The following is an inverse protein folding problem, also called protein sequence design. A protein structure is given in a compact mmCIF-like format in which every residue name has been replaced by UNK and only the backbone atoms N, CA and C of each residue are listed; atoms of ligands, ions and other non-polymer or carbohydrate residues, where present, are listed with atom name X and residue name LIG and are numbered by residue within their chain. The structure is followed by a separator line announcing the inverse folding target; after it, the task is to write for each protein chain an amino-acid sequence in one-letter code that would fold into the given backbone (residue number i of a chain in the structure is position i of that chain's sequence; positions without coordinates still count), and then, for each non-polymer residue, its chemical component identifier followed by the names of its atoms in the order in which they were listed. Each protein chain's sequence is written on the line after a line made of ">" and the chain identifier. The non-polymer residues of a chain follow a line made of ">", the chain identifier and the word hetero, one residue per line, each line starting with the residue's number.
data_IF_919464651331
#
_entry.id   IF_919464651331
#
_cell.length_a   1.000
_cell.length_b   1.000
_cell.length_c   1.000
_cell.angle_alpha   90.00
_cell.angle_beta   90.00
_cell.angle_gamma   90.00
#
_symmetry.space_group_name_H-M   'P 1'
#
loop_
_entity.id
_entity.type
_entity.pdbx_description
1 polymer ?
#
# COMPACT_ATOMS: atom_id res chain seq x y z
N UNK A 1 -2.13 1.82 -17.44
CA UNK A 1 -0.48 1.65 -16.89
C UNK A 1 -0.95 0.02 -16.77
N UNK A 2 0.30 -0.81 -17.32
CA UNK A 2 0.40 -2.26 -17.67
C UNK A 2 0.81 -2.47 -15.75
N UNK A 3 -0.27 -3.00 -14.75
CA UNK A 3 -0.13 -3.07 -13.29
C UNK A 3 1.05 -4.74 -13.61
N UNK A 4 0.72 -5.34 -14.39
CA UNK A 4 1.61 -6.56 -14.25
C UNK A 4 2.20 -6.90 -15.20
N UNK A 5 4.01 -6.92 -15.39
CA UNK A 5 4.63 -7.23 -16.21
C UNK A 5 5.69 -8.70 -16.09
N UNK A 6 5.63 -9.43 -17.31
CA UNK A 6 6.35 -10.73 -17.19
C UNK A 6 7.57 -10.41 -16.54
N UNK A 7 7.98 -11.24 -15.81
CA UNK A 7 9.41 -11.15 -15.26
C UNK A 7 10.29 -10.98 -15.86
N UNK A 8 10.52 -11.66 -17.03
CA UNK A 8 11.53 -11.43 -18.03
C UNK A 8 12.02 -10.31 -18.64
N UNK A 9 10.79 -9.32 -18.51
CA UNK A 9 10.80 -7.57 -19.00
C UNK A 9 10.83 -6.54 -17.60
N UNK A 10 10.77 -7.42 -16.48
CA UNK A 10 10.87 -6.61 -15.36
C UNK A 10 12.12 -5.72 -14.46
N UNK A 11 12.35 -4.80 -14.27
CA UNK A 11 13.54 -4.18 -14.12
C UNK A 11 14.15 -4.79 -12.75
N UNK A 12 15.18 -5.63 -13.27
CA UNK A 12 15.55 -6.35 -12.03
C UNK A 12 17.26 -6.02 -11.64
N UNK A 13 17.34 -4.11 -11.53
CA UNK A 13 18.35 -3.54 -11.02
C UNK A 13 18.67 -3.63 -9.60
N UNK A 14 17.81 -4.16 -8.66
CA UNK A 14 18.51 -4.49 -7.71
C UNK A 14 17.97 -5.99 -7.02
N UNK A 15 17.19 -6.80 -8.02
CA UNK A 15 16.63 -8.14 -7.78
C UNK A 15 16.65 -9.52 -9.04
N UNK A 16 17.03 -10.55 -8.78
CA UNK A 16 17.14 -11.33 -9.55
C UNK A 16 15.90 -12.21 -9.47
N UNK A 17 15.79 -12.54 -10.91
CA UNK A 17 14.74 -13.35 -11.53
C UNK A 17 14.52 -14.60 -10.42
N UNK A 18 15.52 -15.30 -10.14
CA UNK A 18 15.43 -16.41 -9.07
C UNK A 18 14.97 -16.04 -7.83
N UNK A 19 14.98 -15.08 -7.06
CA UNK A 19 14.71 -14.14 -6.00
C UNK A 19 13.48 -14.07 -6.11
N UNK A 20 12.84 -13.00 -7.33
CA UNK A 20 11.41 -12.67 -7.50
C UNK A 20 10.70 -14.67 -7.70
N UNK A 21 11.10 -15.16 -8.22
CA UNK A 21 10.19 -17.17 -8.48
C UNK A 21 10.61 -17.66 -7.31
N UNK A 22 11.25 -17.41 -6.19
CA UNK A 22 11.04 -17.74 -4.88
C UNK A 22 10.40 -16.92 -4.35
N UNK A 23 9.91 -15.99 -4.24
CA UNK A 23 9.04 -15.10 -3.70
C UNK A 23 7.47 -15.23 -3.91
N UNK A 24 7.20 -15.57 -5.34
CA UNK A 24 6.11 -16.55 -6.06
C UNK A 24 5.74 -17.35 -5.12
N UNK A 25 6.82 -18.42 -5.13
CA UNK A 25 6.67 -20.08 -4.58
C UNK A 25 6.34 -19.49 -2.88
N UNK A 26 6.77 -19.19 -2.16
CA UNK A 26 6.69 -18.66 -1.00
C UNK A 26 5.47 -17.69 -0.26
N UNK A 27 5.15 -16.95 -1.24
CA UNK A 27 3.54 -16.41 -1.32
C UNK A 27 2.98 -17.00 -1.60
N UNK A 28 2.94 -18.41 -2.18
CA UNK A 28 2.08 -19.08 -2.80
C UNK A 28 1.74 -20.25 -1.51
N UNK A 29 2.38 -20.23 -1.03
CA UNK A 29 2.54 -20.96 0.71
C UNK A 29 1.73 -20.40 1.36
N UNK A 30 1.48 -19.04 1.50
CA UNK A 30 0.87 -18.34 2.71
C UNK A 30 -0.41 -18.06 2.06
N UNK A 31 -0.36 -18.18 0.79
CA UNK A 31 -1.79 -18.10 0.54
C UNK A 31 -2.14 -16.71 -0.34
N UNK A 32 -0.90 -15.94 -0.33
CA UNK A 32 -0.80 -14.59 -1.13
C UNK A 32 -0.80 -14.45 -2.52
N UNK A 33 -1.62 -13.84 -3.03
CA UNK A 33 -2.02 -13.65 -4.06
C UNK A 33 -1.92 -12.55 -5.26
N UNK A 34 -1.85 -11.35 -4.61
CA UNK A 34 -1.82 -9.69 -4.63
C UNK A 34 -0.33 -9.29 -5.72
N UNK A 35 0.81 -9.56 -5.51
CA UNK A 35 1.78 -9.67 -6.38
C UNK A 35 2.35 -9.86 -7.49
N UNK A 36 1.35 -11.15 -7.70
CA UNK A 36 1.64 -11.86 -8.63
C UNK A 36 0.93 -13.21 -9.53
N UNK A 37 0.92 -13.28 -10.54
CA UNK A 37 -0.55 -13.92 -11.44
C UNK A 37 0.17 -14.86 -12.91
N UNK A 38 -0.14 -15.98 -12.79
CA UNK A 38 -0.20 -16.58 -14.37
C UNK A 38 -1.23 -16.57 -15.09
N UNK A 39 -0.39 -15.81 -16.29
CA UNK A 39 -1.24 -15.69 -17.52
C UNK A 39 -0.51 -16.34 -18.87
N UNK A 40 -1.05 -16.65 -19.49
CA UNK A 40 -0.96 -17.70 -20.49
C UNK A 40 0.78 -18.80 -20.24
N UNK A 41 0.27 -18.91 -18.84
CA UNK A 41 2.05 -20.22 -18.56
C UNK A 41 3.14 -19.19 -18.43
N UNK A 42 2.72 -17.64 -18.51
CA UNK A 42 3.81 -16.56 -17.52
C UNK A 42 3.81 -16.59 -16.41
N UNK A 43 4.84 -16.18 -15.73
CA UNK A 43 4.86 -15.89 -14.40
C UNK A 43 5.01 -14.21 -14.80
N UNK A 44 3.89 -13.25 -14.26
CA UNK A 44 3.97 -11.72 -13.98
C UNK A 44 4.10 -11.32 -12.89
N UNK A 45 4.72 -10.23 -12.24
CA UNK A 45 4.60 -9.67 -11.51
C UNK A 45 4.06 -8.16 -11.26
N UNK A 46 3.42 -7.48 -10.20
CA UNK A 46 3.08 -6.50 -9.81
C UNK A 46 4.30 -5.36 -10.02
N UNK A 47 3.75 -4.11 -10.71
CA UNK A 47 5.03 -3.33 -10.65
C UNK A 47 5.44 -3.10 -9.01
N UNK A 48 4.18 -2.73 -8.47
CA UNK A 48 4.92 -2.68 -7.17
C UNK A 48 4.65 -3.97 -6.18
N UNK A 49 4.98 -5.13 -6.76
CA UNK A 49 5.19 -6.09 -5.94
C UNK A 49 6.26 -6.41 -4.50
N UNK A 50 6.81 -4.74 -4.33
CA UNK A 50 7.95 -4.94 -2.72
C UNK A 50 6.15 -3.82 -2.12
N UNK A 51 6.08 -3.47 -2.21
CA UNK A 51 4.11 -3.05 -1.83
C UNK A 51 2.87 -2.80 -2.60
N UNK A 52 2.37 -3.83 -2.54
CA UNK A 52 0.94 -3.54 -3.46
C UNK A 52 -0.05 -3.26 -3.02
N UNK A 53 0.14 -2.20 -1.59
CA UNK A 53 -1.03 -0.94 -1.39
C UNK A 53 -0.22 0.19 -1.61
N UNK A 54 1.17 0.23 -2.24
CA UNK A 54 1.57 1.45 -2.31
C UNK A 54 0.69 2.38 -2.66
N UNK A 55 0.24 2.13 -4.11
CA UNK A 55 -0.76 2.88 -4.67
C UNK A 55 -2.06 3.65 -3.85
N UNK A 56 -2.91 3.00 -3.46
CA UNK A 56 -4.35 2.85 -3.08
C UNK A 56 -3.67 3.89 -1.54
N UNK A 57 -2.83 3.56 -0.73
CA UNK A 57 -2.87 3.80 0.70
C UNK A 57 -1.75 5.59 0.29
N UNK A 58 -0.81 5.60 -0.93
CA UNK A 58 -0.49 6.63 -1.18
C UNK A 58 -1.31 7.96 -1.62
N UNK A 59 -2.62 7.33 -2.04
CA UNK A 59 -3.54 8.10 -3.14
C UNK A 59 -4.16 8.77 -1.67
N UNK A 60 -4.57 7.85 -1.13
CA UNK A 60 -5.86 8.02 0.31
C UNK A 60 -5.11 9.15 1.22
N UNK A 61 -3.64 8.75 1.33
CA UNK A 61 -2.39 9.53 2.01
C UNK A 61 -2.54 11.22 1.85
N UNK A 62 -2.41 11.33 0.54
CA UNK A 62 -2.59 12.85 -0.33
C UNK A 62 -3.73 13.71 -0.39
N UNK A 63 -4.73 12.61 -0.63
CA UNK A 63 -6.31 13.21 -0.21
C UNK A 63 -6.27 13.71 1.13
N UNK A 64 -6.22 13.00 2.41
CA UNK A 64 -5.85 12.91 3.97
C UNK A 64 -5.18 14.18 4.13
N UNK A 65 -4.22 14.42 3.65
CA UNK A 65 -3.15 15.60 3.86
C UNK A 65 -3.81 16.89 3.34
N UNK A 66 -5.13 17.03 2.23
CA UNK A 66 -5.43 18.53 1.74
C UNK A 66 -6.63 18.72 3.03
N UNK A 67 -6.98 17.61 3.36
CA UNK A 67 -7.98 17.62 4.51
C UNK A 67 -7.31 18.48 6.27
N UNK A 68 -5.92 17.86 6.13
CA UNK A 68 -5.04 17.74 7.28
C UNK A 68 -4.75 19.28 7.56
N UNK A 69 -4.54 19.63 8.43
CA UNK A 69 -3.88 21.34 9.35
C UNK A 69 -2.35 21.00 8.98
N UNK A 70 -1.94 19.70 9.52
CA UNK A 70 -0.38 18.93 9.15
C UNK A 70 -0.56 17.98 9.15
N UNK A 71 0.81 17.07 8.44
CA UNK A 71 0.77 15.56 8.50
C UNK A 71 0.61 15.29 9.78
N UNK A 72 1.34 16.13 10.71
CA UNK A 72 1.30 15.59 12.34
C UNK A 72 0.50 15.70 13.18
N UNK A 73 -0.63 16.41 12.36
CA UNK A 73 -2.41 15.78 13.07
C UNK A 73 -2.58 14.20 12.46
N UNK A 74 -2.31 14.07 11.24
CA UNK A 74 -2.74 12.69 10.59
C UNK A 74 -1.96 11.65 11.48
N UNK A 75 -0.75 12.23 11.46
CA UNK A 75 0.04 10.89 12.28
C UNK A 75 -0.45 10.77 13.28
N UNK A 76 -1.04 11.53 14.33
CA UNK A 76 -1.00 11.39 15.40
C UNK A 76 -2.71 10.82 15.54
N UNK A 77 -3.94 10.94 15.01
CA UNK A 77 -4.93 10.60 14.73
C UNK A 77 -4.81 8.94 14.18
N UNK A 78 -3.71 8.39 13.55
CA UNK A 78 -3.85 7.18 12.66
C UNK A 78 -2.91 6.30 14.48
N UNK A 79 -2.09 6.89 14.79
CA UNK A 79 -1.39 6.69 16.20
C UNK A 79 -1.87 6.32 16.97
N UNK A 80 -3.42 7.17 17.56
CA UNK A 80 -4.09 6.80 18.64
C UNK A 80 -5.16 5.77 18.31
N UNK A 81 -5.55 5.94 17.00
CA UNK A 81 -5.99 4.58 16.80
C UNK A 81 -5.61 2.59 16.48
N UNK A 82 -4.48 3.33 16.04
CA UNK A 82 -3.69 1.86 15.72
C UNK A 82 -2.96 1.16 17.19
N UNK A 83 -2.84 2.40 18.09
CA UNK A 83 -2.09 2.21 19.06
C UNK A 83 -0.31 1.92 19.02
N UNK A 84 -0.32 2.29 17.98
CA UNK A 84 1.18 2.58 17.21
C UNK A 84 1.67 3.52 17.48
N UNK A 85 3.11 4.37 17.99
CA UNK A 85 4.09 5.31 18.08
C UNK A 85 4.18 6.13 16.65
N UNK A 86 3.60 7.28 17.25
CA UNK A 86 3.71 8.59 15.57
C UNK A 86 5.11 7.80 15.01
N UNK A 87 6.19 8.40 15.67
CA UNK A 87 7.31 8.42 14.71
C UNK A 87 7.13 6.89 13.26
N UNK A 88 6.47 5.71 14.23
CA UNK A 88 6.41 4.53 13.20
C UNK A 88 5.43 4.93 12.29
N UNK A 89 4.16 5.88 12.39
CA UNK A 89 3.09 5.97 11.35
C UNK A 89 4.15 7.04 10.40
N UNK A 90 4.81 8.06 11.05
CA UNK A 90 5.74 8.91 10.36
C UNK A 90 6.28 7.90 8.87
N UNK A 91 6.87 6.76 9.36
CA UNK A 91 7.86 5.69 8.77
C UNK A 91 6.82 5.61 7.99
N UNK A 92 5.69 4.75 8.19
CA UNK A 92 4.79 4.24 7.03
C UNK A 92 4.52 5.17 6.21
N UNK A 93 3.76 6.97 5.82
CA UNK A 93 3.66 7.56 5.17
C UNK A 93 4.62 7.78 4.44
N UNK A 94 6.20 8.09 4.95
CA UNK A 94 6.87 8.30 4.08
C UNK A 94 7.45 7.17 3.18
N UNK A 95 7.67 6.04 3.65
CA UNK A 95 7.90 5.30 2.82
C UNK A 95 6.95 4.05 1.95
N UNK A 96 5.89 4.34 2.54
CA UNK A 96 4.49 3.50 1.70
C UNK A 96 5.00 1.96 2.06
N UNK A 97 5.30 0.89 2.86
CA UNK A 97 5.75 0.40 3.12
C UNK A 97 5.40 -0.52 3.73
N UNK A 98 3.94 -1.39 3.61
CA UNK A 98 3.39 -2.26 4.20
C UNK A 98 3.26 -3.58 4.03
N UNK A 99 4.04 -4.44 5.11
CA UNK A 99 4.46 -5.67 4.65
C UNK A 99 3.37 -6.28 5.40
N UNK A 100 2.34 -6.22 6.15
CA UNK A 100 0.94 -6.80 6.24
C UNK A 100 0.25 -6.04 5.72
N UNK A 101 -0.38 -6.93 4.65
CA UNK A 101 -1.82 -6.54 4.15
C UNK A 101 -3.09 -6.04 4.72
N UNK A 102 -3.39 -6.58 5.76
CA UNK A 102 -4.67 -6.19 6.90
C UNK A 102 -4.31 -5.31 7.13
N UNK A 103 -2.90 -4.53 7.56
CA UNK A 103 -2.62 -3.37 8.60
C UNK A 103 -2.73 -2.11 6.94
N UNK A 104 -2.01 -2.63 6.29
CA UNK A 104 -2.07 -1.21 4.96
C UNK A 104 -3.97 -1.04 5.00
N UNK A 105 -4.43 -2.10 4.84
CA UNK A 105 -6.11 -2.18 4.61
C UNK A 105 -6.85 -0.97 5.52
N UNK A 106 -6.18 -1.72 7.06
CA UNK A 106 -6.88 -0.52 8.08
C UNK A 106 -6.27 0.89 8.17
N UNK A 107 -5.02 1.02 7.72
CA UNK A 107 -4.87 2.68 7.07
C UNK A 107 -5.40 3.37 6.23
N UNK A 108 -5.78 2.39 5.07
CA UNK A 108 -6.83 2.90 3.88
C UNK A 108 -8.20 3.49 4.69
N UNK A 109 -8.43 2.68 5.14
CA UNK A 109 -10.23 2.90 6.63
C UNK A 109 -9.80 4.10 7.45
N UNK A 110 -9.01 4.15 8.20
CA UNK A 110 -8.31 5.51 9.03
C UNK A 110 -8.38 6.42 7.92
N UNK A 111 -7.49 6.44 7.00
CA UNK A 111 -7.38 7.70 5.99
C UNK A 111 -9.01 8.12 5.51
N UNK A 112 -9.32 7.77 4.85
CA UNK A 112 -10.81 7.57 4.28
C UNK A 112 -11.84 8.29 5.64
N UNK A 113 -11.99 7.51 6.82
CA UNK A 113 -12.42 8.18 8.04
C UNK A 113 -12.04 9.66 8.00
N UNK A 114 -10.85 9.79 8.36
CA UNK A 114 -10.22 11.16 8.50
C UNK A 114 -10.28 12.27 7.43
N UNK A 115 -10.69 11.86 5.82
CA UNK A 115 -11.40 12.65 4.85
C UNK A 115 -12.50 12.58 5.52
N UNK A 116 -13.52 11.94 5.71
CA UNK A 116 -14.93 12.21 5.83
C UNK A 116 -15.29 12.78 7.00
N UNK A 117 -14.27 12.93 8.19
CA UNK A 117 -14.36 13.57 8.95
C UNK A 117 -13.99 15.54 8.82
N UNK A 118 -13.34 15.41 8.32
CA UNK A 118 -12.41 16.72 7.96
C UNK A 118 -12.54 17.37 6.33
N UNK A 119 -13.55 16.83 5.42
CA UNK A 119 -13.53 17.26 3.84
C UNK A 119 -14.38 18.48 4.12
N UNK A 120 -14.35 19.98 3.88
CA UNK A 120 -15.12 20.69 3.88
C UNK A 120 -16.28 20.82 2.98
N UNK A 121 -16.19 19.84 1.95
CA UNK A 121 -17.02 19.30 1.31
C UNK A 121 -18.49 18.01 1.46
N UNK A 122 -17.98 17.77 2.66
CA UNK A 122 -18.36 16.12 2.97
C UNK A 122 -19.29 15.76 4.00
N UNK A 123 -20.92 15.79 2.99
CA UNK A 123 -21.85 15.43 3.45
C UNK A 123 -22.69 15.15 2.01
N UNK A 124 -22.33 14.39 1.06
CA UNK A 124 -23.35 13.70 0.08
C UNK A 124 -22.65 12.10 0.18
N UNK A 125 -23.54 11.08 0.56
CA UNK A 125 -23.58 10.14 0.53
C UNK A 125 -24.97 9.63 -0.40
N UNK A 126 -24.21 8.85 -1.53
CA UNK A 126 -24.90 8.34 -2.47
C UNK A 126 -24.36 6.34 -2.19
#
# INVERSE_FOLDING_TARGET
>A
MREFIPIQYFDLSNTTKKDIQNLYYRDKQIGRTDRFMIENGQLLVHNDYKCPHFHKVADLYYKALECANSQRELAKFVAKQTGKDINTVYFYFRNFRFKNPDFAQQICNLLKRFIKENNLFGDYDE
#
